data_IF_802053730604
#
_entry.id   IF_802053730604
#
_cell.length_a   1.000
_cell.length_b   1.000
_cell.length_c   1.000
_cell.angle_alpha   90.00
_cell.angle_beta   90.00
_cell.angle_gamma   90.00
#
_symmetry.space_group_name_H-M   'P 1'
#
loop_
_entity.id
_entity.type
_entity.pdbx_description
1 polymer ?
#
# COMPACT_ATOMS: atom_id res chain seq x y z
N UNK A 1 4.71 -15.38 -5.36
CA UNK A 1 5.14 -14.19 -4.54
C UNK A 1 3.78 -13.61 -5.11
N UNK A 2 2.81 -12.60 -4.27
CA UNK A 2 1.70 -12.36 -4.49
C UNK A 2 2.18 -10.47 -3.74
N UNK A 3 1.76 -9.62 -5.22
CA UNK A 3 1.87 -8.38 -4.31
C UNK A 3 0.44 -7.73 -4.93
N UNK A 4 -0.03 -6.63 -3.75
CA UNK A 4 -1.33 -6.04 -3.60
C UNK A 4 -0.91 -4.59 -3.65
N UNK A 5 -1.24 -3.69 -4.94
CA UNK A 5 -0.50 -2.41 -5.11
C UNK A 5 -2.13 -1.59 -4.52
N UNK A 6 -2.06 -0.64 -4.01
CA UNK A 6 -3.34 0.33 -3.49
C UNK A 6 -4.33 0.18 -3.04
N UNK A 7 -4.30 -0.49 -2.24
CA UNK A 7 -5.25 -1.38 -1.13
C UNK A 7 -6.23 -0.11 -1.09
N UNK A 8 -6.11 0.96 -0.84
CA UNK A 8 -6.87 1.89 0.15
C UNK A 8 -7.69 2.56 -0.82
N UNK A 9 -8.02 2.51 -2.32
CA UNK A 9 -9.23 2.31 -3.04
C UNK A 9 -10.62 1.61 -3.44
N UNK A 10 -10.40 0.55 -2.49
CA UNK A 10 -11.51 -0.65 -2.55
C UNK A 10 -11.89 -0.39 -1.16
N UNK A 11 -13.24 0.00 -0.85
CA UNK A 11 -14.02 -0.33 -0.05
C UNK A 11 -14.69 -1.71 -0.38
N UNK A 12 -14.15 -3.09 0.41
CA UNK A 12 -14.56 -4.00 0.76
C UNK A 12 -16.52 -4.17 0.63
N UNK A 13 -16.74 -4.97 0.41
CA UNK A 13 -18.18 -5.84 0.45
C UNK A 13 -17.67 -7.18 1.53
N UNK A 14 -18.65 -7.62 2.12
CA UNK A 14 -18.62 -8.88 2.86
C UNK A 14 -17.84 -10.02 2.45
N UNK A 15 -18.47 -9.55 0.87
CA UNK A 15 -18.26 -11.23 0.15
C UNK A 15 -16.56 -11.07 -0.38
N UNK A 16 -16.23 -9.44 -0.85
CA UNK A 16 -14.69 -8.98 -1.12
C UNK A 16 -14.07 -9.47 -0.17
N UNK A 17 -14.15 -9.07 1.15
CA UNK A 17 -13.23 -9.50 2.18
C UNK A 17 -13.23 -10.98 2.48
N UNK A 18 -14.47 -11.41 2.48
CA UNK A 18 -14.54 -13.07 3.11
C UNK A 18 -13.07 -13.92 2.05
N UNK A 19 -13.42 -13.14 0.18
CA UNK A 19 -12.47 -13.41 -0.81
C UNK A 19 -10.89 -13.16 -0.14
N UNK A 20 -10.68 -11.72 0.18
CA UNK A 20 -9.34 -11.60 0.99
C UNK A 20 -8.73 -12.17 1.63
N UNK A 21 -10.02 -12.76 2.71
CA UNK A 21 -9.34 -13.22 3.73
C UNK A 21 -8.61 -14.51 3.45
N UNK A 22 -8.90 -15.46 2.30
CA UNK A 22 -9.47 -16.73 2.08
C UNK A 22 -7.59 -16.67 1.18
N UNK A 23 -7.45 -15.37 0.48
CA UNK A 23 -6.35 -15.16 -0.15
C UNK A 23 -5.22 -14.89 1.07
N UNK A 24 -5.51 -14.10 2.14
CA UNK A 24 -4.85 -14.40 2.86
C UNK A 24 -4.03 -15.37 3.65
N UNK A 25 -5.16 -16.42 3.94
CA UNK A 25 -4.97 -17.44 4.90
C UNK A 25 -3.94 -18.42 3.80
N UNK A 26 -4.35 -18.43 2.32
CA UNK A 26 -3.52 -19.34 1.60
C UNK A 26 -2.12 -18.89 1.07
N UNK A 27 -1.91 -17.78 1.57
CA UNK A 27 0.27 -17.17 1.70
C UNK A 27 0.43 -17.23 2.74
N UNK A 28 -0.31 -17.29 4.21
CA UNK A 28 0.04 -17.13 5.32
C UNK A 28 0.81 -18.46 5.75
N UNK A 29 2.33 -18.10 5.81
CA UNK A 29 3.27 -18.91 6.14
C UNK A 29 3.77 -20.10 4.88
N UNK A 30 3.28 -19.57 3.95
CA UNK A 30 3.25 -20.52 2.76
C UNK A 30 4.05 -19.77 1.49
N UNK A 31 3.94 -18.42 1.19
CA UNK A 31 4.43 -17.64 0.40
C UNK A 31 4.34 -16.21 0.59
N UNK A 32 5.61 -15.82 0.36
CA UNK A 32 5.34 -13.72 0.49
C UNK A 32 4.25 -13.38 -0.32
N UNK A 33 3.72 -12.36 0.28
CA UNK A 33 2.96 -11.90 0.06
C UNK A 33 3.45 -9.94 0.44
N UNK A 34 3.25 -8.88 -0.62
CA UNK A 34 3.65 -7.81 -0.24
C UNK A 34 2.52 -6.89 -0.48
N UNK A 35 1.98 -6.50 0.54
CA UNK A 35 0.60 -5.05 0.23
C UNK A 35 1.33 -3.96 0.17
N UNK A 36 1.02 -2.78 -0.58
CA UNK A 36 0.94 -1.58 -0.92
C UNK A 36 -0.16 -0.63 -0.44
N UNK A 37 -0.01 0.30 0.26
CA UNK A 37 -0.90 0.93 0.57
C UNK A 37 -0.33 3.00 1.24
N UNK A 38 -1.56 3.60 0.89
CA UNK A 38 -1.02 4.79 1.23
C UNK A 38 -2.35 5.40 2.25
N UNK A 39 -2.82 4.36 2.63
CA UNK A 39 -3.21 4.28 4.36
C UNK A 39 -2.57 4.03 5.37
N UNK A 40 -2.66 4.19 6.82
CA UNK A 40 -1.82 3.97 7.70
C UNK A 40 -2.69 2.37 8.29
N UNK A 41 -1.90 1.68 8.81
CA UNK A 41 -2.62 0.39 9.32
C UNK A 41 -4.11 0.89 10.01
N UNK A 42 -3.93 1.57 10.93
CA UNK A 42 -4.95 2.49 11.80
C UNK A 42 -6.39 2.79 11.15
N UNK A 43 -6.33 3.09 10.50
CA UNK A 43 -7.49 3.43 8.99
C UNK A 43 -7.80 2.61 8.09
N UNK A 44 -7.40 1.31 8.63
CA UNK A 44 -7.73 0.07 7.73
C UNK A 44 -9.65 -0.55 7.66
N UNK A 45 -10.41 0.48 8.86
CA UNK A 45 -11.62 0.26 9.12
C UNK A 45 -12.10 0.96 8.17
N UNK A 46 -11.52 1.82 7.72
CA UNK A 46 -12.16 2.49 6.11
C UNK A 46 -12.25 1.75 4.74
N UNK A 47 -11.31 0.04 5.03
CA UNK A 47 -11.10 -0.31 3.54
C UNK A 47 -11.95 -1.66 4.05
N UNK A 48 -12.49 -2.35 5.36
CA UNK A 48 -12.72 -3.17 5.66
C UNK A 48 -14.23 -2.95 5.89
N UNK A 49 -15.00 -3.93 6.10
CA UNK A 49 -16.33 -3.77 6.95
C UNK A 49 -16.72 -3.62 8.21
N UNK A 50 -15.48 -2.75 8.85
CA UNK A 50 -15.50 -2.03 9.93
C UNK A 50 -14.08 -2.38 10.78
N UNK A 51 -14.36 -1.86 12.03
CA UNK A 51 -13.21 -2.26 13.23
C UNK A 51 -12.77 -3.66 13.66
N UNK A 52 -13.78 -4.25 13.35
CA UNK A 52 -13.72 -6.00 13.99
C UNK A 52 -13.27 -6.32 12.64
N UNK A 53 -13.43 -6.53 11.50
CA UNK A 53 -12.99 -6.89 10.22
C UNK A 53 -11.70 -6.50 9.96
N UNK A 54 -11.37 -5.59 10.30
CA UNK A 54 -9.63 -4.60 9.69
C UNK A 54 -8.72 -5.52 10.69
N UNK A 55 -9.21 -5.47 12.64
CA UNK A 55 -8.42 -6.05 13.27
C UNK A 55 -8.13 -7.50 13.39
N UNK A 56 -8.96 -8.21 12.68
CA UNK A 56 -8.98 -9.81 12.57
C UNK A 56 -7.42 -10.00 11.01
N UNK A 57 -8.23 -9.15 10.12
CA UNK A 57 -7.06 -9.31 8.93
C UNK A 57 -5.48 -8.57 9.52
N UNK A 58 -5.66 -7.49 10.10
CA UNK A 58 -4.53 -7.29 10.78
C UNK A 58 -3.75 -8.04 11.72
N UNK A 59 -4.46 -8.85 12.38
CA UNK A 59 -4.28 -9.77 13.35
C UNK A 59 -3.50 -11.03 12.68
N UNK A 60 -3.58 -11.38 11.58
CA UNK A 60 -2.86 -12.27 10.49
C UNK A 60 -2.31 -11.64 9.85
N UNK A 61 -2.11 -10.30 9.61
CA UNK A 61 -0.52 -9.92 8.78
C UNK A 61 0.16 -9.90 9.25
N UNK A 62 0.12 -9.16 10.58
CA UNK A 62 1.10 -8.45 11.37
C UNK A 62 1.98 -9.71 12.11
N UNK A 63 1.80 -10.22 12.36
CA UNK A 63 2.42 -11.87 12.94
C UNK A 63 3.24 -11.95 12.43
N UNK A 64 3.69 -12.06 10.91
CA UNK A 64 4.64 -12.48 10.77
C UNK A 64 4.80 -11.56 9.33
N UNK A 65 5.14 -10.54 9.81
CA UNK A 65 5.29 -9.33 8.94
C UNK A 65 6.69 -7.98 9.08
N UNK A 66 7.20 -7.27 7.88
CA UNK A 66 7.63 -6.31 7.92
C UNK A 66 7.63 -5.17 7.81
N UNK A 67 6.62 -4.53 8.28
CA UNK A 67 6.21 -2.40 8.34
C UNK A 67 6.96 -2.12 7.79
N UNK A 68 7.03 -0.91 6.43
CA UNK A 68 8.03 -0.38 5.94
C UNK A 68 7.48 0.87 6.03
N UNK A 69 7.47 1.78 6.98
CA UNK A 69 6.78 3.10 6.98
C UNK A 69 7.72 4.20 5.63
N UNK A 70 6.76 4.42 4.67
CA UNK A 70 7.40 5.34 3.58
C UNK A 70 7.17 7.18 3.88
N UNK A 71 8.00 7.39 4.12
CA UNK A 71 7.90 9.05 4.14
C UNK A 71 8.22 9.94 3.41
N UNK A 72 8.05 10.80 3.03
CA UNK A 72 9.11 12.45 2.15
C UNK A 72 7.97 12.43 1.03
N UNK A 73 8.52 13.37 0.02
CA UNK A 73 7.80 14.15 -0.78
C UNK A 73 7.75 12.95 -1.91
N UNK A 74 6.42 12.91 -3.02
CA UNK A 74 6.19 12.67 -4.10
C UNK A 74 7.49 12.31 -4.92
N UNK A 75 8.07 11.37 -5.36
CA UNK A 75 8.64 11.13 -6.18
C UNK A 75 8.31 11.61 -7.58
N UNK A 76 7.18 11.71 -7.86
CA UNK A 76 6.54 12.40 -9.03
C UNK A 76 6.69 13.67 -9.21
N UNK A 77 6.73 14.83 -8.04
CA UNK A 77 6.52 15.99 -7.95
C UNK A 77 8.33 16.37 -7.88
N UNK A 78 9.41 15.24 -7.64
CA UNK A 78 10.29 15.57 -7.36
C UNK A 78 10.91 15.88 -9.16
N UNK A 79 10.25 14.80 -9.48
CA UNK A 79 10.70 14.38 -11.26
C UNK A 79 10.30 15.40 -12.21
N UNK A 80 9.88 16.36 -11.89
CA UNK A 80 9.22 17.61 -12.34
C UNK A 80 10.12 18.87 -12.36
N UNK A 81 10.08 18.85 -11.18
CA UNK A 81 12.08 19.90 -10.43
C UNK A 81 12.98 19.34 -10.83
N UNK A 82 13.26 18.46 -10.69
CA UNK A 82 14.71 17.31 -11.43
C UNK A 82 14.57 17.58 -13.07
N UNK A 83 13.87 17.70 -13.69
CA UNK A 83 13.72 17.85 -14.99
C UNK A 83 13.50 19.29 -15.37
N UNK A 84 12.84 20.34 -14.55
CA UNK A 84 12.72 21.98 -14.52
C UNK A 84 14.55 21.90 -14.32
N UNK A 85 15.18 21.79 -13.16
CA UNK A 85 16.57 22.62 -13.18
C UNK A 85 17.42 22.03 -14.42
N UNK A 86 17.34 21.07 -14.82
CA UNK A 86 17.90 20.59 -16.20
C UNK A 86 17.68 21.15 -17.47
N UNK A 87 16.22 22.07 -17.36
CA UNK A 87 15.84 22.85 -18.52
C UNK A 87 16.85 24.41 -18.67
N UNK A 88 16.89 24.33 -17.42
CA UNK A 88 17.76 26.33 -17.04
C UNK A 88 18.97 26.14 -17.89
N UNK A 89 19.91 24.82 -17.75
CA UNK A 89 21.17 25.15 -18.05
C UNK A 89 21.16 24.86 -19.28
N UNK A 90 20.18 24.58 -20.07
CA UNK A 90 20.27 24.05 -21.65
C UNK A 90 20.01 25.86 -21.89
N UNK A 91 19.47 26.54 -21.62
CA UNK A 91 19.29 28.10 -22.45
C UNK A 91 20.30 28.87 -22.16
N UNK A 92 21.18 28.58 -20.74
CA UNK A 92 22.39 29.84 -20.96
C UNK A 92 23.51 29.31 -21.71
N UNK A 93 23.66 28.43 -22.24
CA UNK A 93 24.19 27.93 -23.54
C UNK A 93 24.03 28.60 -24.55
N UNK A 94 23.09 29.57 -25.21
CA UNK A 94 23.12 29.93 -26.55
C UNK A 94 22.69 31.58 -26.53
#
# INVERSE_FOLDING_TARGET
MLIIDELSYLKMDKEKESIFFQVIRQRYEKSSLIIITNLPLSRWDEVFTGQLAATAILDRLVYHCHILSITGDSFRVKGEKYLEGNRKDTKEDK
#
